data_IF_957687562342
#
_entry.id   IF_957687562342
#
_cell.length_a   1.000
_cell.length_b   1.000
_cell.length_c   1.000
_cell.angle_alpha   90.00
_cell.angle_beta   90.00
_cell.angle_gamma   90.00
#
_symmetry.space_group_name_H-M   'P 1'
#
loop_
_entity.id
_entity.type
_entity.pdbx_description
1 polymer ?
#
# COMPACT_ATOMS: atom_id res chain seq x y z
N UNK A 1 -9.66 -12.89 -2.88
CA UNK A 1 -10.41 -12.88 -3.69
C UNK A 1 -10.81 -11.27 -3.46
N UNK A 2 -11.63 -11.15 -2.17
CA UNK A 2 -12.13 -9.61 -1.92
C UNK A 2 -11.22 -8.29 -1.60
N UNK A 3 -9.95 -8.30 -1.20
CA UNK A 3 -8.92 -7.48 -0.91
C UNK A 3 -8.37 -7.39 -2.06
N UNK A 4 -7.97 -8.50 -3.30
CA UNK A 4 -7.41 -8.18 -4.95
C UNK A 4 -8.56 -7.29 -5.42
N UNK A 5 -9.78 -7.72 -5.46
CA UNK A 5 -10.85 -6.79 -5.93
C UNK A 5 -11.07 -5.54 -5.45
N UNK A 6 -10.93 -5.03 -4.38
CA UNK A 6 -10.82 -3.72 -3.77
C UNK A 6 -9.60 -2.96 -4.11
N UNK A 7 -8.55 -3.61 -4.26
CA UNK A 7 -7.33 -3.00 -4.90
C UNK A 7 -7.26 -2.71 -6.31
N UNK A 8 -8.14 -3.90 -7.05
CA UNK A 8 -8.12 -3.52 -8.81
C UNK A 8 -9.04 -2.27 -8.75
N UNK A 9 -10.39 -2.27 -8.15
CA UNK A 9 -11.65 -1.62 -8.39
C UNK A 9 -10.52 0.01 -7.87
N UNK A 10 -10.23 0.14 -6.71
CA UNK A 10 -9.26 1.62 -5.99
C UNK A 10 -8.64 1.70 -6.32
N UNK A 11 -7.64 1.11 -6.93
CA UNK A 11 -5.78 1.54 -7.14
C UNK A 11 -5.83 1.61 -8.86
N UNK A 12 -6.49 0.63 -9.71
CA UNK A 12 -6.11 0.35 -11.12
C UNK A 12 -7.32 0.79 -12.18
N UNK A 13 -8.50 0.56 -11.74
CA UNK A 13 -9.57 1.15 -12.98
C UNK A 13 -9.69 2.14 -12.71
N UNK A 14 -9.83 2.86 -14.54
CA UNK A 14 -9.99 3.96 -14.88
C UNK A 14 -9.14 5.42 -14.47
N UNK A 15 -7.54 4.18 -13.65
CA UNK A 15 -5.98 5.35 -13.02
C UNK A 15 -5.14 4.56 -13.69
N UNK A 16 -4.95 3.73 -14.22
CA UNK A 16 -3.94 2.95 -15.43
C UNK A 16 -4.28 3.69 -16.98
N UNK A 17 -3.63 5.35 -16.70
CA UNK A 17 -3.07 5.64 -18.04
C UNK A 17 -2.11 5.92 -18.65
N UNK A 18 -1.58 4.73 -19.51
CA UNK A 18 -0.13 5.36 -20.02
C UNK A 18 0.36 5.80 -21.31
N UNK A 19 -0.85 6.30 -21.67
CA UNK A 19 -0.48 7.18 -22.71
C UNK A 19 -0.71 8.91 -21.96
N UNK A 20 -1.23 8.77 -20.91
CA UNK A 20 -1.02 10.44 -20.47
C UNK A 20 -0.19 10.60 -19.30
N UNK A 21 1.35 10.30 -19.21
CA UNK A 21 2.12 10.35 -18.53
C UNK A 21 1.89 11.88 -17.41
N UNK A 22 2.08 12.47 -18.03
CA UNK A 22 1.36 13.98 -17.09
C UNK A 22 -0.01 13.55 -15.94
N UNK A 23 -0.82 13.12 -16.37
CA UNK A 23 -1.91 12.23 -15.16
C UNK A 23 -1.34 11.77 -13.68
N UNK A 24 -2.00 12.48 -12.62
CA UNK A 24 -1.28 12.39 -11.68
C UNK A 24 -1.88 11.30 -11.11
N UNK A 25 -3.23 10.65 -11.16
CA UNK A 25 -3.25 9.41 -10.88
C UNK A 25 -2.36 8.18 -11.38
N UNK A 26 -2.70 8.41 -12.62
CA UNK A 26 -1.13 7.31 -13.49
C UNK A 26 -0.16 7.43 -12.96
N UNK A 27 0.74 8.77 -12.47
CA UNK A 27 1.91 8.50 -11.66
C UNK A 27 1.90 8.11 -10.19
N UNK A 28 0.54 8.00 -9.59
CA UNK A 28 0.35 8.03 -8.08
C UNK A 28 0.26 5.82 -8.17
N UNK A 29 -0.81 5.59 -9.35
CA UNK A 29 -0.67 4.40 -9.42
C UNK A 29 0.96 3.44 -10.06
N UNK A 30 1.27 4.61 -10.65
CA UNK A 30 2.46 3.85 -11.25
C UNK A 30 3.55 3.70 -10.04
N UNK A 31 3.72 4.22 -9.55
CA UNK A 31 4.80 4.52 -7.76
C UNK A 31 4.23 3.82 -6.45
N UNK A 32 2.78 3.45 -6.92
CA UNK A 32 2.16 1.81 -6.08
C UNK A 32 2.58 0.47 -6.31
N UNK A 33 2.88 0.43 -7.49
CA UNK A 33 2.83 -0.48 -8.41
C UNK A 33 4.51 -0.86 -8.80
N UNK A 34 5.28 0.35 -8.33
CA UNK A 34 6.89 -0.41 -8.76
C UNK A 34 7.23 -1.48 -7.66
N UNK A 35 8.02 -2.54 -8.84
CA UNK A 35 8.17 -3.77 -7.82
C UNK A 35 8.85 -3.66 -6.54
N UNK A 36 9.50 -2.34 -6.11
CA UNK A 36 10.17 -2.72 -4.71
C UNK A 36 9.05 -2.08 -3.72
N UNK A 37 8.48 -1.08 -4.34
CA UNK A 37 7.21 -0.50 -3.50
C UNK A 37 6.01 -1.10 -3.43
N UNK A 38 5.72 -2.36 -4.41
CA UNK A 38 4.79 -3.65 -4.60
C UNK A 38 5.47 -4.17 -3.32
N UNK A 39 6.37 -4.76 -3.19
CA UNK A 39 7.35 -5.66 -2.19
C UNK A 39 6.53 -5.45 -0.65
N UNK A 40 7.05 -3.54 -0.63
CA UNK A 40 7.50 -3.18 0.98
C UNK A 40 5.77 -2.90 1.52
N UNK A 41 5.12 -2.40 0.46
CA UNK A 41 3.57 -1.79 1.14
C UNK A 41 2.68 -3.36 1.12
N UNK A 42 3.12 -4.45 0.25
CA UNK A 42 2.52 -5.72 0.69
C UNK A 42 2.51 -6.19 1.99
N UNK A 43 3.85 -6.18 2.58
CA UNK A 43 4.34 -6.50 3.66
C UNK A 43 3.51 -5.76 5.01
N UNK A 44 3.68 -4.22 4.75
CA UNK A 44 3.28 -3.50 5.93
C UNK A 44 1.62 -3.71 5.75
N UNK A 45 1.06 -3.86 4.45
CA UNK A 45 -0.75 -4.82 4.75
C UNK A 45 -0.95 -5.60 5.52
N UNK A 46 0.40 -7.20 5.51
CA UNK A 46 0.17 -8.33 5.99
C UNK A 46 0.20 -7.77 7.42
N UNK A 47 1.33 -7.18 7.94
CA UNK A 47 1.50 -6.84 9.07
C UNK A 47 0.35 -5.94 9.65
N UNK A 48 -0.59 -5.20 8.97
CA UNK A 48 -1.57 -4.29 9.82
C UNK A 48 -2.73 -5.00 10.05
N UNK A 49 -2.47 -6.31 8.56
CA UNK A 49 -4.04 -6.83 9.14
C UNK A 49 -3.59 -7.84 10.37
N UNK A 50 -2.52 -8.37 10.76
CA UNK A 50 -2.41 -9.11 11.58
C UNK A 50 -2.35 -8.22 12.83
N UNK A 51 -2.00 -7.07 12.78
CA UNK A 51 -2.60 -6.25 14.15
C UNK A 51 -4.09 -6.31 14.27
N UNK A 52 -4.92 -6.07 13.44
CA UNK A 52 -6.28 -5.83 13.10
C UNK A 52 -7.21 -6.84 13.55
N UNK A 53 -7.01 -8.07 13.31
CA UNK A 53 -7.02 -9.56 13.42
C UNK A 53 -6.61 -9.63 14.68
N UNK A 54 -5.74 -9.49 15.39
CA UNK A 54 -4.78 -10.19 16.43
C UNK A 54 -5.08 -11.60 16.17
N UNK A 55 -3.76 -11.72 15.05
CA UNK A 55 -3.27 -12.91 14.36
C UNK A 55 -2.18 -12.93 15.28
N UNK A 56 -1.84 -14.18 15.81
CA UNK A 56 -0.03 -14.58 16.30
C UNK A 56 0.87 -14.56 15.31
N UNK A 57 2.15 -14.75 15.07
CA UNK A 57 3.19 -14.55 13.92
C UNK A 57 2.97 -15.94 13.16
N UNK A 58 2.48 -17.03 13.37
CA UNK A 58 2.68 -18.22 13.34
C UNK A 58 1.44 -18.40 12.10
N UNK A 59 0.04 -17.86 12.75
CA UNK A 59 -1.03 -17.92 11.96
C UNK A 59 -0.70 -17.27 10.69
N UNK A 60 -1.47 -18.07 9.20
CA UNK A 60 -1.92 -17.49 8.11
C UNK A 60 -2.77 -16.43 8.23
N UNK A 61 -2.61 -14.90 7.76
CA UNK A 61 -3.16 -13.90 7.21
C UNK A 61 -4.03 -14.08 6.03
N UNK A 62 -3.92 -14.45 5.02
CA UNK A 62 -5.01 -14.44 3.88
C UNK A 62 -5.80 -15.86 4.01
N UNK A 63 -6.87 -15.72 3.04
CA UNK A 63 -8.03 -16.94 3.21
C UNK A 63 -8.98 -16.85 3.99
N UNK A 64 -8.95 -16.11 5.16
CA UNK A 64 -9.68 -16.09 6.42
C UNK A 64 -11.08 -15.52 6.03
N UNK A 65 -12.13 -16.29 6.48
CA UNK A 65 -13.40 -15.65 6.88
C UNK A 65 -13.25 -14.56 7.76
N UNK A 66 -13.23 -13.44 6.86
CA UNK A 66 -13.12 -11.77 7.74
C UNK A 66 -15.05 -11.23 7.91
N UNK A 67 -15.65 -11.29 9.13
CA UNK A 67 -16.58 -10.19 9.52
C UNK A 67 -16.64 -8.98 9.17
N UNK A 68 -17.73 -8.58 8.65
CA UNK A 68 -18.13 -7.48 7.75
C UNK A 68 -17.30 -5.83 8.69
N UNK A 69 -17.76 -6.26 10.28
CA UNK A 69 -16.93 -4.76 11.11
C UNK A 69 -15.11 -4.65 10.68
N UNK A 70 -14.59 -6.12 10.92
CA UNK A 70 -13.36 -6.55 10.77
C UNK A 70 -12.90 -5.60 9.26
N UNK A 71 -13.78 -6.09 8.40
CA UNK A 71 -13.60 -6.00 6.95
C UNK A 71 -13.51 -4.30 6.48
N UNK A 72 -14.20 -3.58 7.19
CA UNK A 72 -14.37 -2.10 7.45
C UNK A 72 -13.06 -1.52 7.67
N UNK A 73 -12.36 -2.21 8.94
CA UNK A 73 -10.89 -1.93 9.17
C UNK A 73 -10.14 -1.79 8.35
N UNK A 74 -10.09 -3.20 7.23
CA UNK A 74 -9.39 -3.66 6.24
C UNK A 74 -9.31 -2.54 4.87
N UNK A 75 -10.27 -2.25 4.67
CA UNK A 75 -10.56 -0.97 3.48
C UNK A 75 -10.12 0.10 4.23
N UNK A 76 -10.29 0.71 5.87
CA UNK A 76 -9.25 1.68 6.04
C UNK A 76 -8.03 1.96 5.74
N UNK A 77 -7.02 0.44 6.10
CA UNK A 77 -5.86 0.05 6.08
C UNK A 77 -5.28 0.75 4.69
N UNK A 78 -6.21 0.13 3.62
CA UNK A 78 -6.04 -0.02 2.63
C UNK A 78 -6.57 1.67 1.94
N UNK A 79 -7.16 2.22 2.25
CA UNK A 79 -7.57 4.07 2.09
C UNK A 79 -6.41 4.87 2.31
N UNK A 80 -5.49 4.27 3.84
CA UNK A 80 -4.61 4.98 4.32
C UNK A 80 -3.03 5.10 3.38
N UNK A 81 -3.18 3.58 2.79
CA UNK A 81 -2.06 3.07 2.19
C UNK A 81 -2.18 3.83 0.73
N UNK A 82 -3.36 4.14 -0.17
CA UNK A 82 -3.30 4.95 -0.90
C UNK A 82 -3.21 6.43 -0.67
N UNK A 83 -3.66 7.04 0.27
CA UNK A 83 -3.38 8.15 0.22
C UNK A 83 -2.27 8.72 0.85
N UNK A 84 -1.18 7.45 1.25
CA UNK A 84 -0.17 8.37 1.89
C UNK A 84 0.60 9.58 1.08
N UNK A 85 0.75 10.71 1.76
CA UNK A 85 1.79 11.49 0.62
C UNK A 85 2.89 11.39 0.01
N UNK A 86 3.89 10.09 -0.01
CA UNK A 86 4.80 9.54 0.02
C UNK A 86 4.81 9.34 -1.53
N UNK A 87 3.36 9.05 -1.97
CA UNK A 87 2.89 8.59 -3.63
C UNK A 87 2.55 9.63 -4.37
N UNK A 88 2.59 11.09 -4.06
CA UNK A 88 2.82 12.19 -4.52
C UNK A 88 3.70 13.12 -4.21
N UNK A 89 4.23 12.78 -3.04
CA UNK A 89 5.64 13.59 -2.85
C UNK A 89 6.75 14.31 -3.93
N UNK A 90 7.12 15.44 -4.15
CA UNK A 90 7.58 16.44 -5.40
C UNK A 90 9.03 16.20 -5.37
N UNK A 91 9.79 15.43 -4.26
CA UNK A 91 11.06 15.66 -4.03
C UNK A 91 11.56 14.02 -5.03
N UNK A 92 12.49 14.79 -5.90
CA UNK A 92 12.93 13.91 -7.08
C UNK A 92 13.85 12.23 -6.18
N UNK A 93 14.32 12.30 -5.51
CA UNK A 93 14.84 11.21 -4.63
C UNK A 93 13.85 10.29 -4.28
N UNK A 94 12.41 10.93 -4.07
CA UNK A 94 11.69 9.78 -3.58
C UNK A 94 10.86 8.79 -4.84
N UNK A 95 10.65 9.85 -6.24
CA UNK A 95 10.83 9.06 -7.53
C UNK A 95 11.93 7.78 -7.42
N UNK A 96 13.19 8.29 -7.30
CA UNK A 96 14.57 7.53 -7.54
C UNK A 96 14.82 6.14 -6.78
N UNK A 97 14.09 6.69 -5.70
CA UNK A 97 14.00 5.65 -4.19
C UNK A 97 12.94 4.57 -4.81
N UNK A 98 11.87 4.63 -4.73
CA UNK A 98 10.68 4.15 -4.98
C UNK A 98 10.48 3.44 -6.78
N UNK A 99 11.51 3.89 -7.67
CA UNK A 99 11.54 3.22 -8.82
C UNK A 99 13.52 2.51 -8.63
N UNK A 100 13.39 2.41 -7.60
CA UNK A 100 14.70 1.43 -7.81
C UNK A 100 14.50 0.11 -7.22
N UNK A 101 14.98 -0.93 -8.00
CA UNK A 101 14.91 -2.18 -7.81
C UNK A 101 15.83 -2.97 -6.32
N UNK A 102 15.70 -1.68 -5.60
CA UNK A 102 16.08 -2.12 -4.02
C UNK A 102 15.63 -1.85 -3.17
N UNK A 103 14.97 -3.08 -2.55
CA UNK A 103 14.11 -2.96 -1.39
C UNK A 103 14.30 -2.83 -0.41
N UNK A 104 15.53 -2.80 0.33
CA UNK A 104 16.08 -1.68 1.71
C UNK A 104 15.67 -0.47 1.19
N UNK A 105 16.14 0.54 0.31
CA UNK A 105 16.03 1.98 0.16
C UNK A 105 14.57 2.20 0.19
N UNK A 106 13.80 1.25 -0.41
CA UNK A 106 12.20 1.71 -0.16
C UNK A 106 11.53 1.37 1.33
N UNK A 107 12.32 0.28 1.79
CA UNK A 107 11.80 0.65 3.67
C UNK A 107 12.07 1.46 4.41
N UNK A 108 13.52 1.86 4.15
CA UNK A 108 13.95 3.39 4.67
C UNK A 108 13.32 4.02 4.58
N UNK A 109 12.99 4.61 3.00
CA UNK A 109 12.28 5.49 2.86
C UNK A 109 10.85 5.80 3.48
N UNK A 110 9.93 4.52 3.39
CA UNK A 110 8.40 4.17 4.40
C UNK A 110 8.97 4.11 5.72
N UNK A 111 9.85 4.19 6.40
CA UNK A 111 10.37 4.20 7.45
C UNK A 111 10.72 5.64 8.11
N UNK A 112 11.41 6.67 7.22
CA UNK A 112 11.70 7.81 7.31
C UNK A 112 10.47 8.95 7.46
N UNK A 113 9.47 8.74 6.66
CA UNK A 113 8.05 9.37 6.13
C UNK A 113 6.80 8.78 6.52
N UNK A 114 7.56 7.99 8.08
CA UNK A 114 6.24 7.61 9.24
C UNK A 114 5.27 6.15 8.35
N UNK A 115 5.44 6.12 7.13
CA UNK A 115 4.85 5.02 6.98
C UNK A 115 4.97 3.42 7.05
N UNK A 116 4.11 3.25 8.09
CA UNK A 116 4.62 1.81 8.86
C UNK A 116 3.49 1.22 9.66
N UNK A 117 3.29 0.09 9.95
CA UNK A 117 2.03 -0.53 10.39
C UNK A 117 0.88 0.45 11.70
N UNK A 118 1.50 1.08 12.30
CA UNK A 118 0.83 1.57 13.56
C UNK A 118 0.12 2.86 12.74
N UNK A 119 1.07 3.20 11.66
CA UNK A 119 -0.01 4.61 11.39
C UNK A 119 -1.20 4.28 10.54
N UNK A 120 -0.84 2.97 9.56
CA UNK A 120 -2.18 2.87 8.69
C UNK A 120 -3.30 2.37 9.48
N UNK A 121 -2.67 1.26 10.61
CA UNK A 121 -3.64 0.94 11.83
C UNK A 121 -4.67 1.82 13.03
N UNK A 122 -4.58 3.25 12.32
CA UNK A 122 -5.01 4.17 13.31
C UNK A 122 -6.64 4.23 12.88
N UNK A 123 -7.27 4.55 13.69
CA UNK A 123 -8.69 5.33 13.58
C UNK A 123 -8.26 5.89 12.38
#
# INVERSE_FOLDING_TARGET
VRLFNYAAENYLQGKWTPENQDNTEFRKVRRLFYRASFREWTKLISSSLRIIMYLPPEEAVFYRQVPTEVWHKIEAICQKLITHPVWMDPNPMVETTLNSNVQRDVAELFKAQGFNPLFICTP
#
